data_IF_945906839380
#
_entry.id   IF_945906839380
#
_cell.length_a   1.000
_cell.length_b   1.000
_cell.length_c   1.000
_cell.angle_alpha   90.00
_cell.angle_beta   90.00
_cell.angle_gamma   90.00
#
_symmetry.space_group_name_H-M   'P 1'
#
loop_
_entity.id
_entity.type
_entity.pdbx_description
1 polymer ?
#
# COMPACT_ATOMS: atom_id res chain seq x y z
N UNK A 1 52.46 19.45 29.73
CA UNK A 1 52.04 19.15 28.31
C UNK A 1 50.42 19.03 28.56
N UNK A 2 49.97 18.60 29.40
CA UNK A 2 48.89 18.24 29.69
C UNK A 2 47.53 19.57 29.25
N UNK A 3 47.57 20.20 29.94
CA UNK A 3 46.94 21.72 29.39
C UNK A 3 46.39 22.21 28.41
N UNK A 4 47.20 21.60 26.94
CA UNK A 4 47.58 22.46 26.00
C UNK A 4 46.25 21.15 25.02
N UNK A 5 46.85 19.66 25.55
CA UNK A 5 45.92 18.75 24.89
C UNK A 5 44.72 18.94 25.47
N UNK A 6 44.40 19.15 26.53
CA UNK A 6 43.03 19.46 26.89
C UNK A 6 41.77 21.15 25.87
N UNK A 7 42.80 21.88 25.75
CA UNK A 7 42.50 23.10 24.93
C UNK A 7 42.23 22.55 23.76
N UNK A 8 42.90 21.44 23.06
CA UNK A 8 42.79 21.18 21.73
C UNK A 8 41.24 20.03 21.76
N UNK A 9 41.72 18.96 22.45
CA UNK A 9 40.44 18.10 22.68
C UNK A 9 38.76 19.19 22.85
N UNK A 10 38.82 20.32 23.81
CA UNK A 10 37.77 20.90 24.03
C UNK A 10 37.22 21.75 22.73
N UNK A 11 38.34 22.07 21.94
CA UNK A 11 37.89 23.37 20.67
C UNK A 11 37.33 22.25 19.17
N UNK A 12 38.16 20.89 19.33
CA UNK A 12 37.67 19.87 18.41
C UNK A 12 36.08 19.35 18.56
N UNK A 13 35.87 19.46 20.29
CA UNK A 13 34.71 18.69 20.06
C UNK A 13 33.38 19.76 19.92
N UNK A 14 33.53 21.40 20.50
CA UNK A 14 32.73 22.23 19.96
C UNK A 14 32.49 22.45 18.73
N UNK A 15 33.81 22.06 17.47
CA UNK A 15 33.65 22.41 16.40
C UNK A 15 32.80 21.32 15.75
N UNK A 16 32.54 20.08 15.96
CA UNK A 16 32.23 18.72 15.86
C UNK A 16 30.41 19.22 15.99
N UNK A 17 30.00 19.47 17.19
CA UNK A 17 28.87 19.84 17.35
C UNK A 17 28.33 21.09 16.76
N UNK A 18 28.95 21.70 16.89
CA UNK A 18 28.56 23.12 15.43
C UNK A 18 28.20 22.45 14.41
N UNK A 19 29.28 21.81 13.54
CA UNK A 19 28.64 20.90 12.61
C UNK A 19 27.77 20.14 12.38
N UNK A 20 27.58 19.43 13.31
CA UNK A 20 26.29 18.57 13.80
C UNK A 20 24.98 19.00 13.84
N UNK A 21 24.90 20.17 14.17
CA UNK A 21 23.62 20.92 14.59
C UNK A 21 23.85 21.64 13.76
N UNK A 22 24.35 22.14 12.30
CA UNK A 22 24.35 22.75 11.40
C UNK A 22 23.70 21.75 10.15
N UNK A 23 24.75 20.54 10.20
CA UNK A 23 23.85 19.59 8.84
C UNK A 23 22.73 18.98 9.71
N UNK A 24 22.00 19.12 11.04
CA UNK A 24 20.75 18.48 11.19
C UNK A 24 19.47 19.47 10.93
N UNK A 25 19.60 20.44 10.69
CA UNK A 25 18.60 21.57 10.12
C UNK A 25 18.20 21.00 8.87
N UNK A 26 17.33 20.76 9.17
CA UNK A 26 16.22 20.16 8.27
C UNK A 26 15.75 21.57 7.26
N UNK A 27 16.25 20.93 6.61
CA UNK A 27 15.79 22.11 5.58
C UNK A 27 14.03 22.39 5.68
N UNK A 28 13.67 23.84 5.22
CA UNK A 28 12.23 24.27 5.00
C UNK A 28 10.89 23.16 4.17
N UNK A 29 10.34 23.40 4.70
CA UNK A 29 9.26 22.03 4.00
C UNK A 29 8.54 22.92 3.03
N UNK A 30 9.77 22.11 1.83
CA UNK A 30 9.43 23.00 0.95
C UNK A 30 7.84 22.06 0.54
N UNK A 31 6.21 22.75 0.01
CA UNK A 31 5.64 22.01 -0.68
C UNK A 31 5.97 21.88 -2.31
N UNK A 32 6.53 20.61 -2.15
CA UNK A 32 6.55 20.02 -3.68
C UNK A 32 4.85 20.19 -4.13
N UNK A 33 4.90 21.18 -4.91
CA UNK A 33 3.66 21.58 -5.68
C UNK A 33 3.03 19.96 -6.40
N UNK A 34 2.93 18.67 -6.10
CA UNK A 34 2.53 18.14 -6.52
C UNK A 34 1.60 17.79 -7.95
N UNK A 35 2.29 18.47 -9.70
CA UNK A 35 1.27 18.34 -10.22
C UNK A 35 1.63 17.40 -11.37
N UNK A 36 1.89 16.07 -11.03
CA UNK A 36 1.21 15.14 -12.36
C UNK A 36 -0.33 15.21 -12.56
N UNK A 37 -0.70 16.05 -13.32
CA UNK A 37 -2.31 15.79 -13.45
C UNK A 37 -2.73 14.14 -14.06
N UNK A 38 -2.22 13.20 -13.30
CA UNK A 38 -2.78 12.15 -13.67
C UNK A 38 -4.05 12.02 -14.17
N UNK A 39 -4.90 12.08 -15.57
CA UNK A 39 -5.71 11.55 -15.93
C UNK A 39 -6.18 10.24 -15.68
N UNK A 40 -6.69 9.80 -14.26
CA UNK A 40 -7.02 8.56 -14.75
C UNK A 40 -8.11 8.49 -15.36
N UNK A 41 -9.40 9.03 -15.52
CA UNK A 41 -9.99 8.34 -16.40
C UNK A 41 -9.69 7.77 -17.78
N UNK A 42 -8.94 8.61 -18.40
CA UNK A 42 -8.22 8.36 -19.61
C UNK A 42 -7.62 7.39 -19.49
N UNK A 43 -6.83 7.12 -18.21
CA UNK A 43 -6.31 5.57 -18.02
C UNK A 43 -6.94 4.53 -17.92
N UNK A 44 -8.04 5.12 -17.27
CA UNK A 44 -9.11 3.62 -17.01
C UNK A 44 -9.91 3.49 -18.31
N UNK A 45 -10.24 4.16 -19.59
CA UNK A 45 -10.89 4.13 -20.39
C UNK A 45 -10.20 3.46 -21.39
N UNK A 46 -8.18 3.57 -21.46
CA UNK A 46 -8.04 3.11 -22.43
C UNK A 46 -7.20 1.59 -22.11
N UNK A 47 -7.00 0.67 -22.42
CA UNK A 47 -6.63 -0.36 -22.20
C UNK A 47 -5.38 -0.86 -22.46
N UNK A 48 -4.72 0.20 -23.48
CA UNK A 48 -2.79 0.30 -23.37
C UNK A 48 -2.13 0.27 -21.53
N UNK A 49 -2.81 1.21 -20.66
CA UNK A 49 -2.61 1.31 -19.53
C UNK A 49 -2.83 0.00 -18.70
N UNK A 50 -2.79 -1.14 -19.07
CA UNK A 50 -3.12 -2.24 -18.20
C UNK A 50 -1.93 -2.34 -17.96
N UNK A 51 -0.91 -2.33 -18.39
CA UNK A 51 0.57 -2.72 -17.56
C UNK A 51 1.08 -1.81 -16.12
N UNK A 52 0.57 -0.62 -16.69
CA UNK A 52 0.29 0.14 -14.96
C UNK A 52 -0.41 -0.01 -14.24
N UNK A 53 -1.46 -0.43 -14.65
CA UNK A 53 -2.33 -1.43 -13.56
C UNK A 53 -1.60 -2.57 -12.73
N UNK A 54 -0.97 -3.63 -13.30
CA UNK A 54 -0.35 -4.55 -12.95
C UNK A 54 0.60 -4.14 -12.12
N UNK A 55 1.43 -3.35 -12.20
CA UNK A 55 2.57 -2.48 -11.81
C UNK A 55 2.39 -2.03 -10.41
N UNK A 56 1.13 -1.12 -10.59
CA UNK A 56 0.69 -0.09 -9.18
C UNK A 56 -0.45 -0.80 -8.59
N UNK A 57 -0.83 -1.71 -9.11
CA UNK A 57 -2.51 -2.00 -8.40
C UNK A 57 -2.52 -3.60 -8.25
N UNK A 58 -1.15 -4.30 -8.89
CA UNK A 58 -1.38 -5.31 -8.80
C UNK A 58 -2.43 -6.19 -9.27
N UNK A 59 -2.77 -6.11 -10.33
CA UNK A 59 -4.10 -6.05 -10.85
C UNK A 59 -4.25 -6.11 -12.53
N UNK A 60 -4.83 -6.63 -13.09
CA UNK A 60 -4.82 -5.98 -14.42
C UNK A 60 -6.42 -4.88 -14.10
N UNK A 61 -6.20 -3.99 -15.45
CA UNK A 61 -7.36 -2.66 -16.05
C UNK A 61 -8.66 -3.73 -15.87
N UNK A 62 -9.02 -5.03 -16.48
CA UNK A 62 -10.21 -5.71 -16.22
C UNK A 62 -10.50 -6.16 -14.87
N UNK A 63 -9.71 -6.58 -14.37
CA UNK A 63 -9.74 -7.07 -12.80
C UNK A 63 -10.43 -5.85 -12.16
N UNK A 64 -9.18 -4.80 -12.41
CA UNK A 64 -9.49 -3.42 -12.03
C UNK A 64 -11.31 -2.76 -11.74
N UNK A 65 -11.57 -2.86 -12.98
CA UNK A 65 -13.17 -2.31 -13.53
C UNK A 65 -14.18 -3.37 -12.68
N UNK A 66 -13.52 -4.51 -12.43
CA UNK A 66 -14.34 -5.93 -11.73
C UNK A 66 -14.77 -5.54 -10.40
N UNK A 67 -13.47 -5.45 -9.64
CA UNK A 67 -13.33 -4.84 -8.38
C UNK A 67 -13.79 -3.40 -7.84
N UNK A 68 -13.74 -2.63 -8.99
CA UNK A 68 -14.83 -1.19 -8.74
C UNK A 68 -16.70 -1.91 -8.49
N UNK A 69 -16.59 -2.65 -9.87
CA UNK A 69 -17.79 -3.05 -9.81
C UNK A 69 -19.19 -3.64 -8.47
N UNK A 70 -18.11 -4.39 -7.83
CA UNK A 70 -18.02 -4.96 -6.65
C UNK A 70 -18.14 -4.62 -5.76
N UNK A 71 -17.13 -3.37 -5.57
CA UNK A 71 -17.04 -2.44 -4.50
C UNK A 71 -18.50 -1.04 -4.29
N UNK A 72 -19.09 -1.14 -5.84
CA UNK A 72 -19.69 -0.05 -6.27
C UNK A 72 -21.40 -0.60 -5.62
N UNK A 73 -21.58 -1.93 -5.11
CA UNK A 73 -22.74 -2.55 -4.93
C UNK A 73 -22.65 -3.11 -3.31
N UNK A 74 -21.03 -3.32 -2.90
CA UNK A 74 -20.86 -3.29 -1.59
C UNK A 74 -20.99 -1.97 -0.60
N UNK A 75 -20.81 -1.04 -1.12
CA UNK A 75 -20.69 0.46 -0.23
C UNK A 75 -22.01 1.46 -1.15
N UNK A 76 -23.14 0.62 -1.22
CA UNK A 76 -24.26 1.39 -2.16
C UNK A 76 -25.09 1.97 -1.00
N UNK A 77 -25.04 1.63 0.18
CA UNK A 77 -25.61 2.85 0.78
C UNK A 77 -24.54 3.96 1.90
N UNK A 78 -23.62 3.76 1.14
CA UNK A 78 -22.85 4.98 1.00
C UNK A 78 -21.95 5.72 0.17
N UNK A 79 -22.01 6.68 0.72
CA UNK A 79 -22.11 8.03 -0.45
C UNK A 79 -20.30 8.42 -0.49
N UNK A 80 -19.64 7.54 -1.31
CA UNK A 80 -18.03 7.77 -1.26
C UNK A 80 -17.89 9.32 -2.41
N UNK A 81 -19.09 9.26 -2.93
CA UNK A 81 -18.97 10.14 -4.27
C UNK A 81 -19.24 11.55 -3.93
N UNK A 82 -20.05 11.33 -2.69
CA UNK A 82 -20.14 12.79 -1.69
C UNK A 82 -19.03 13.14 -1.13
N UNK A 83 -17.83 12.25 -0.60
CA UNK A 83 -16.67 12.68 -0.25
C UNK A 83 -15.61 13.15 -1.49
N UNK A 84 -15.92 14.60 -1.87
CA UNK A 84 -15.26 15.63 -2.73
C UNK A 84 -15.38 14.90 -3.96
N UNK A 85 -16.23 16.04 -4.84
CA UNK A 85 -16.87 15.83 -6.28
C UNK A 85 -15.45 15.74 -7.41
N UNK A 86 -14.58 16.08 -6.79
CA UNK A 86 -13.26 15.99 -7.40
C UNK A 86 -12.75 15.44 -8.43
N UNK A 87 -12.71 14.09 -7.74
CA UNK A 87 -12.22 12.96 -8.36
C UNK A 87 -13.53 11.50 -7.76
N UNK A 88 -13.76 11.00 -8.84
CA UNK A 88 -14.13 9.93 -9.01
C UNK A 88 -14.28 9.11 -8.45
N UNK A 89 -14.69 7.74 -8.40
CA UNK A 89 -15.45 6.35 -7.23
C UNK A 89 -13.71 5.43 -7.63
N UNK A 90 -14.00 5.48 -9.00
CA UNK A 90 -12.62 4.23 -9.43
C UNK A 90 -10.89 5.29 -9.08
N UNK A 91 -11.00 6.41 -9.41
CA UNK A 91 -9.85 7.02 -8.77
C UNK A 91 -9.36 6.54 -7.11
N UNK A 92 -10.58 6.77 -5.87
CA UNK A 92 -10.56 6.36 -5.07
C UNK A 92 -10.39 5.01 -4.33
N UNK A 93 -10.75 4.14 -5.19
CA UNK A 93 -10.60 2.18 -5.36
C UNK A 93 -8.92 2.57 -5.31
N UNK A 94 -8.37 2.93 -6.78
CA UNK A 94 -6.84 2.59 -6.98
C UNK A 94 -6.33 3.63 -5.99
N UNK A 95 -6.76 4.62 -4.96
CA UNK A 95 -6.01 4.97 -4.01
C UNK A 95 -5.72 4.00 -3.28
N UNK A 96 -6.28 3.38 -2.60
CA UNK A 96 -6.73 2.07 -2.11
C UNK A 96 -6.01 1.22 -2.39
N UNK A 97 -6.15 0.92 -3.82
CA UNK A 97 -5.37 -0.37 -3.97
C UNK A 97 -4.15 -0.07 -4.45
N UNK A 98 -3.35 1.30 -4.62
CA UNK A 98 -2.08 1.31 -4.10
C UNK A 98 -1.38 1.31 -3.37
N UNK A 99 -2.06 1.85 -2.16
CA UNK A 99 -1.62 1.85 -0.88
C UNK A 99 -0.97 0.12 -0.14
N UNK A 100 -2.39 -0.75 -0.72
CA UNK A 100 -2.55 -2.00 -0.48
C UNK A 100 -1.16 -2.69 -0.74
N UNK A 101 -1.37 -2.36 -2.11
CA UNK A 101 0.23 -3.07 -3.47
C UNK A 101 1.08 -3.02 -2.98
N UNK A 102 1.99 -1.50 -3.08
CA UNK A 102 3.23 -1.02 -2.55
C UNK A 102 3.88 -0.62 -1.74
N UNK A 103 2.71 -0.30 -0.50
CA UNK A 103 3.48 -0.21 0.68
C UNK A 103 4.26 1.11 1.13
N UNK A 104 4.04 2.36 -0.40
CA UNK A 104 4.51 3.30 -0.12
C UNK A 104 4.00 4.44 0.92
N UNK A 105 2.96 4.20 1.62
CA UNK A 105 2.31 4.64 2.75
C UNK A 105 1.29 5.89 1.62
N UNK A 106 0.84 7.22 2.43
CA UNK A 106 -0.07 7.60 1.98
C UNK A 106 0.82 8.89 0.96
N UNK A 107 2.06 9.38 1.46
CA UNK A 107 2.45 10.38 0.02
C UNK A 107 2.71 9.67 -0.93
N UNK A 108 3.39 8.80 -0.89
CA UNK A 108 3.96 7.74 -1.77
C UNK A 108 2.35 7.53 -3.29
N UNK A 109 0.79 7.09 -2.23
CA UNK A 109 0.35 7.13 -3.00
C UNK A 109 -0.70 8.56 -3.25
N UNK A 110 -0.32 9.04 -2.47
CA UNK A 110 -0.85 10.74 -3.41
C UNK A 110 -0.44 11.24 -4.50
N UNK A 111 1.60 11.32 -4.09
CA UNK A 111 2.30 11.43 -5.33
C UNK A 111 1.89 10.53 -6.98
N UNK A 112 1.86 9.17 -6.76
CA UNK A 112 1.15 8.51 -7.59
C UNK A 112 0.06 8.44 -8.25
N UNK A 113 -0.91 9.24 -8.27
CA UNK A 113 -2.23 9.72 -8.00
C UNK A 113 -2.58 10.75 -8.30
N UNK A 114 -1.54 12.02 -8.39
CA UNK A 114 -1.78 13.18 -8.63
C UNK A 114 -3.07 13.68 -7.10
N UNK A 115 -2.88 13.72 -5.74
CA UNK A 115 -4.08 14.35 -5.19
C UNK A 115 -2.94 14.79 -3.88
N UNK A 116 -3.85 15.03 -2.69
CA UNK A 116 -2.66 15.44 -1.57
C UNK A 116 -3.17 14.73 -0.49
N UNK A 117 -1.85 14.49 -0.10
CA UNK A 117 -1.60 13.10 1.03
C UNK A 117 -2.63 13.03 2.07
N UNK A 118 -2.75 14.57 2.48
CA UNK A 118 -4.07 14.52 3.59
C UNK A 118 -5.72 13.84 3.08
N UNK A 119 -6.02 14.35 2.10
CA UNK A 119 -7.07 13.62 1.53
C UNK A 119 -6.87 12.21 0.90
N UNK A 120 -5.78 11.75 0.59
CA UNK A 120 -5.30 10.42 0.52
C UNK A 120 -5.88 9.51 1.52
N UNK A 121 -5.24 9.65 2.55
CA UNK A 121 -5.32 9.33 3.95
C UNK A 121 -6.68 9.32 4.77
N UNK A 122 -7.50 10.37 4.27
CA UNK A 122 -8.64 10.13 4.53
C UNK A 122 -9.45 9.41 3.89
N UNK A 123 -9.17 9.03 2.52
CA UNK A 123 -10.36 8.52 1.34
C UNK A 123 -9.77 6.50 1.56
N UNK A 124 -8.30 6.69 1.81
CA UNK A 124 -8.16 4.93 2.39
C UNK A 124 -8.52 4.83 3.11
N UNK A 125 -8.53 5.61 4.45
CA UNK A 125 -8.67 5.50 6.10
C UNK A 125 -10.61 5.03 5.88
N UNK A 126 -11.41 5.59 5.27
CA UNK A 126 -12.88 5.58 4.73
C UNK A 126 -13.31 3.95 4.28
N UNK A 127 -12.62 3.99 3.11
CA UNK A 127 -12.96 2.29 1.81
C UNK A 127 -12.18 1.40 3.09
N UNK A 128 -11.10 1.45 3.67
CA UNK A 128 -11.03 0.51 4.81
C UNK A 128 -11.70 0.30 5.55
N UNK A 129 -12.30 1.28 6.26
CA UNK A 129 -13.64 0.90 7.24
C UNK A 129 -15.01 0.66 6.50
N UNK A 130 -15.21 0.99 5.37
CA UNK A 130 -16.60 0.21 4.78
C UNK A 130 -16.26 -1.18 4.36
N UNK A 131 -15.39 -1.45 3.60
CA UNK A 131 -15.07 -2.84 3.19
C UNK A 131 -14.88 -3.49 4.22
N UNK A 132 -13.91 -3.25 5.24
CA UNK A 132 -14.15 -4.27 7.07
C UNK A 132 -15.59 -4.58 7.17
N UNK A 133 -16.20 -4.12 7.10
CA UNK A 133 -18.18 -4.31 7.39
C UNK A 133 -18.41 -5.44 5.81
N UNK A 134 -18.13 -5.49 5.13
CA UNK A 134 -18.16 -6.67 3.88
C UNK A 134 -17.18 -7.61 4.08
N UNK A 135 -16.42 -7.75 5.25
CA UNK A 135 -15.36 -9.03 5.08
C UNK A 135 -15.87 -10.33 4.99
N UNK A 136 -17.07 -10.44 5.43
CA UNK A 136 -17.82 -11.81 5.72
C UNK A 136 -18.49 -12.33 4.63
N UNK A 137 -18.41 -11.14 3.15
CA UNK A 137 -18.77 -11.84 2.36
C UNK A 137 -17.71 -11.89 1.41
N UNK A 138 -16.37 -11.72 1.66
CA UNK A 138 -14.85 -12.52 0.84
C UNK A 138 -14.47 -13.28 1.65
N UNK A 139 -14.25 -13.15 3.27
CA UNK A 139 -13.83 -13.90 3.61
C UNK A 139 -13.74 -15.18 4.10
N UNK A 140 -13.88 -16.31 3.45
CA UNK A 140 -14.60 -17.58 3.87
C UNK A 140 -12.87 -18.68 4.30
N UNK A 141 -13.16 -19.02 5.52
CA UNK A 141 -11.97 -20.47 5.99
C UNK A 141 -13.41 -21.31 5.65
N UNK A 142 -12.33 -22.87 4.97
CA UNK A 142 -13.19 -24.08 5.44
C UNK A 142 -13.16 -24.21 6.87
N UNK A 143 -14.61 -24.95 6.99
CA UNK A 143 -14.56 -25.75 8.17
C UNK A 143 -15.12 -26.68 7.96
N UNK A 144 -15.02 -27.58 7.20
CA UNK A 144 -15.29 -28.90 7.04
C UNK A 144 -14.06 -29.36 6.73
N UNK A 145 -14.00 -31.31 6.79
CA UNK A 145 -12.87 -31.68 6.47
C UNK A 145 -13.09 -31.94 4.97
N UNK A 146 -14.37 -31.97 4.27
CA UNK A 146 -14.57 -31.98 3.10
C UNK A 146 -14.09 -30.73 2.21
N UNK A 147 -14.35 -29.38 2.86
CA UNK A 147 -13.88 -28.51 2.32
C UNK A 147 -12.41 -27.73 2.41
N UNK A 148 -11.69 -28.70 3.46
CA UNK A 148 -10.25 -29.25 3.59
C UNK A 148 -9.83 -29.68 2.34
N UNK A 149 -10.27 -30.71 2.31
CA UNK A 149 -9.69 -31.51 1.04
C UNK A 149 -10.32 -30.96 -0.85
N UNK A 150 -11.08 -30.23 -0.61
CA UNK A 150 -11.30 -29.11 -1.49
C UNK A 150 -10.03 -28.05 -2.04
N UNK A 151 -9.42 -27.88 -1.40
CA UNK A 151 -8.61 -26.35 -0.89
C UNK A 151 -7.03 -26.85 -1.73
N UNK A 152 -7.18 -28.62 -0.98
CA UNK A 152 -6.22 -29.69 -1.42
C UNK A 152 -5.70 -29.73 -3.01
N UNK A 153 -7.14 -30.75 -2.96
CA UNK A 153 -7.53 -31.08 -4.53
C UNK A 153 -7.28 -29.70 -5.35
N UNK A 154 -7.41 -28.24 -5.16
CA UNK A 154 -7.50 -27.10 -5.60
C UNK A 154 -5.75 -26.96 -6.31
N UNK A 155 -5.34 -26.63 -4.71
CA UNK A 155 -3.58 -26.84 -4.92
C UNK A 155 -3.17 -27.90 -5.99
N UNK A 156 -3.14 -29.29 -5.45
CA UNK A 156 -2.44 -29.82 -6.41
C UNK A 156 -2.91 -30.10 -7.96
N UNK A 157 -4.42 -29.70 -8.26
CA UNK A 157 -4.70 -29.19 -9.77
C UNK A 157 -4.13 -28.17 -10.63
N UNK A 158 -3.64 -27.37 -9.55
CA UNK A 158 -3.08 -25.57 -10.10
C UNK A 158 -1.58 -25.57 -10.36
N UNK A 159 -0.93 -26.72 -9.51
CA UNK A 159 0.62 -26.85 -9.17
C UNK A 159 1.54 -27.96 -8.69
N UNK A 160 0.32 -29.22 -8.63
CA UNK A 160 1.21 -30.64 -8.45
C UNK A 160 0.88 -30.49 -6.66
N UNK A 161 1.11 -29.88 -6.30
CA UNK A 161 1.36 -29.78 -4.61
C UNK A 161 -0.32 -30.40 -3.71
N UNK A 162 0.64 -31.35 -3.27
CA UNK A 162 -0.30 -32.00 -2.32
C UNK A 162 -0.48 -31.86 -1.20
N UNK A 163 -1.17 -32.19 0.21
CA UNK A 163 -1.41 -31.57 1.33
C UNK A 163 -1.63 -30.26 1.60
N UNK A 164 -1.22 -29.45 0.31
CA UNK A 164 -1.01 -27.96 1.23
C UNK A 164 -2.41 -27.33 0.96
N UNK A 165 -2.95 -26.40 2.12
CA UNK A 165 -4.56 -26.24 2.20
C UNK A 165 -4.66 -24.98 2.13
N UNK A 166 -3.29 -23.92 2.19
CA UNK A 166 -3.08 -22.63 2.20
C UNK A 166 -1.57 -21.97 1.59
N UNK A 167 -1.45 -20.92 1.74
CA UNK A 167 -0.31 -20.37 2.16
C UNK A 167 -0.31 -18.86 2.18
N UNK A 168 1.01 -18.80 3.15
CA UNK A 168 0.89 -17.82 4.27
C UNK A 168 2.13 -16.86 3.76
N UNK A 169 2.27 -15.24 2.59
CA UNK A 169 2.81 -14.82 2.28
C UNK A 169 3.35 -13.57 3.08
N UNK A 170 4.17 -13.17 2.70
CA UNK A 170 5.07 -11.64 3.80
C UNK A 170 5.30 -12.34 5.34
N UNK A 171 5.63 -12.98 5.85
CA UNK A 171 5.87 -13.80 6.91
C UNK A 171 7.45 -14.33 7.03
N UNK A 172 8.22 -13.95 8.00
CA UNK A 172 9.60 -14.53 8.16
C UNK A 172 9.27 -15.76 9.35
N UNK A 173 8.67 -17.04 8.94
CA UNK A 173 8.83 -17.65 10.13
C UNK A 173 10.67 -18.19 10.60
N UNK A 174 11.20 -18.74 11.73
CA UNK A 174 11.80 -18.75 12.26
C UNK A 174 11.98 -20.40 11.70
N UNK A 175 12.59 -20.73 10.94
CA UNK A 175 12.76 -22.94 10.40
C UNK A 175 13.98 -22.83 11.31
N UNK A 176 13.63 -24.45 11.86
CA UNK A 176 14.47 -24.99 12.32
C UNK A 176 15.32 -25.84 11.56
N UNK A 177 16.49 -25.75 11.77
CA UNK A 177 17.52 -26.70 10.44
C UNK A 177 17.12 -28.32 10.69
N UNK A 178 16.93 -28.67 9.84
CA UNK A 178 16.66 -30.23 9.35
C UNK A 178 17.76 -31.04 9.85
N UNK A 179 17.69 -32.20 10.76
CA UNK A 179 18.60 -32.79 11.45
C UNK A 179 19.47 -33.68 9.89
N UNK A 180 20.53 -33.86 10.65
CA UNK A 180 21.70 -34.12 9.38
C UNK A 180 21.42 -35.19 8.78
#
# INVERSE_FOLDING_TARGET
>A
MEHRELLVALSTATAAAAQAAATAQRAPPQNILTLHNIDFDMMLAQDEYDAWFRRHLRCSQASFRAICSILRGVLQGYTVDAYNKLHGFEKKVAMLLHFLATGTGYRGTALALGVSPSWASEVIGLLCKEIRKARKTFIHLPRTAAQWKDVERGFRATRGFSGVVGAVDGSVFVINRPAD
#
